data_IF_120233801884
#
_entry.id   IF_120233801884
#
_cell.length_a   1.000
_cell.length_b   1.000
_cell.length_c   1.000
_cell.angle_alpha   90.00
_cell.angle_beta   90.00
_cell.angle_gamma   90.00
#
_symmetry.space_group_name_H-M   'P 1'
#
loop_
_entity.id
_entity.type
_entity.pdbx_description
1 polymer ?
#
# COMPACT_ATOMS: atom_id res chain seq x y z
N UNK A 1 -68.40 -35.26 60.34
CA UNK A 1 -68.64 -36.69 60.59
C UNK A 1 -67.62 -37.54 59.88
N UNK A 2 -67.01 -38.19 60.92
CA UNK A 2 -66.11 -39.37 60.61
C UNK A 2 -64.98 -39.40 58.89
N UNK A 3 -64.15 -39.72 60.10
CA UNK A 3 -63.20 -40.55 60.34
C UNK A 3 -62.23 -41.46 59.84
N UNK A 4 -60.92 -41.65 59.64
CA UNK A 4 -60.23 -42.74 60.15
C UNK A 4 -59.82 -43.40 58.74
N UNK A 5 -58.08 -43.03 58.55
CA UNK A 5 -57.02 -43.80 59.29
C UNK A 5 -57.07 -45.02 58.36
N UNK A 6 -55.61 -44.86 57.66
CA UNK A 6 -54.49 -46.18 58.15
C UNK A 6 -53.07 -46.14 57.43
N UNK A 7 -52.19 -45.93 58.05
CA UNK A 7 -50.92 -46.35 57.76
C UNK A 7 -51.13 -47.81 57.31
N UNK A 8 -49.91 -47.64 56.07
CA UNK A 8 -48.86 -48.68 55.94
C UNK A 8 -47.82 -48.72 54.98
N UNK A 9 -46.50 -48.41 55.68
CA UNK A 9 -45.31 -48.47 54.98
C UNK A 9 -44.38 -48.96 53.99
N UNK A 10 -43.18 -48.49 54.17
CA UNK A 10 -42.30 -48.81 53.46
C UNK A 10 -42.12 -49.61 52.19
N UNK A 11 -41.71 -48.76 51.09
CA UNK A 11 -40.29 -49.67 50.46
C UNK A 11 -39.35 -48.70 50.41
N UNK A 12 -38.26 -48.58 49.96
CA UNK A 12 -37.48 -47.50 49.15
C UNK A 12 -37.01 -48.07 47.57
N UNK A 13 -36.96 -47.38 46.97
CA UNK A 13 -35.96 -47.13 45.83
C UNK A 13 -35.12 -46.42 45.70
N UNK A 14 -34.27 -46.75 45.70
CA UNK A 14 -32.52 -45.42 45.43
C UNK A 14 -32.80 -45.75 44.05
N UNK A 15 -33.33 -44.50 43.07
CA UNK A 15 -32.45 -43.45 41.97
C UNK A 15 -31.45 -42.99 42.21
N UNK A 16 -30.45 -43.71 41.23
CA UNK A 16 -28.82 -43.25 42.11
C UNK A 16 -29.28 -42.17 40.23
N UNK A 17 -29.50 -40.98 40.17
CA UNK A 17 -29.06 -39.82 39.43
C UNK A 17 -27.54 -39.69 38.93
N UNK A 18 -27.55 -40.50 38.05
CA UNK A 18 -26.22 -40.25 36.72
C UNK A 18 -26.17 -38.91 36.32
N UNK A 19 -25.64 -38.07 36.76
CA UNK A 19 -25.08 -36.95 36.34
C UNK A 19 -24.53 -37.33 35.74
N UNK A 20 -24.36 -37.21 33.88
CA UNK A 20 -23.89 -37.46 33.09
C UNK A 20 -23.06 -35.72 32.97
N UNK A 21 -21.76 -35.32 33.28
CA UNK A 21 -21.12 -34.48 33.13
C UNK A 21 -20.75 -34.08 31.43
N UNK A 22 -21.78 -33.66 30.59
CA UNK A 22 -21.31 -33.58 29.12
C UNK A 22 -19.72 -32.58 29.34
N UNK A 23 -19.04 -32.47 29.61
CA UNK A 23 -17.54 -32.04 28.71
C UNK A 23 -17.86 -31.20 27.75
N UNK A 24 -17.89 -29.89 27.46
CA UNK A 24 -17.99 -28.92 26.64
C UNK A 24 -16.64 -28.81 26.31
N UNK A 25 -15.84 -29.52 25.72
CA UNK A 25 -14.28 -29.38 24.64
C UNK A 25 -14.84 -28.11 24.35
N UNK A 26 -14.57 -26.57 24.54
CA UNK A 26 -14.52 -25.62 23.49
C UNK A 26 -13.27 -26.05 23.05
N UNK A 27 -13.43 -26.61 21.38
CA UNK A 27 -12.52 -26.44 20.89
C UNK A 27 -11.86 -24.76 20.56
N UNK A 28 -10.88 -24.76 20.88
CA UNK A 28 -10.45 -23.37 20.53
C UNK A 28 -10.08 -23.31 18.93
N UNK A 29 -11.12 -22.10 18.39
CA UNK A 29 -10.84 -21.48 16.83
C UNK A 29 -9.38 -21.21 16.95
N UNK A 30 -8.58 -21.45 16.78
CA UNK A 30 -7.16 -20.58 16.48
C UNK A 30 -7.51 -19.92 15.37
N UNK A 31 -7.56 -18.18 15.71
CA UNK A 31 -7.78 -17.62 15.15
C UNK A 31 -6.82 -17.60 13.84
N UNK A 32 -7.34 -17.39 12.15
CA UNK A 32 -6.46 -17.36 11.16
C UNK A 32 -5.76 -16.19 11.75
N UNK A 33 -4.17 -17.14 11.27
CA UNK A 33 -2.69 -15.78 11.28
C UNK A 33 -2.99 -15.18 10.44
N UNK A 34 -2.86 -13.60 11.20
CA UNK A 34 -2.77 -12.15 10.20
C UNK A 34 -1.99 -12.41 9.39
N UNK A 35 -2.54 -12.11 8.14
CA UNK A 35 -1.62 -11.98 6.52
C UNK A 35 -0.17 -11.50 6.89
N UNK A 36 0.82 -12.66 6.50
CA UNK A 36 1.98 -11.52 6.73
C UNK A 36 2.56 -10.47 5.32
N UNK A 37 2.70 -9.59 6.30
CA UNK A 37 2.78 -8.47 5.61
C UNK A 37 4.57 -8.87 4.67
N UNK A 38 4.27 -8.83 3.33
CA UNK A 38 5.34 -9.31 2.06
C UNK A 38 5.97 -8.18 1.16
N UNK A 39 5.84 -6.86 1.44
CA UNK A 39 6.01 -5.53 1.24
C UNK A 39 7.66 -5.66 1.67
N UNK A 40 8.95 -5.03 0.12
CA UNK A 40 9.67 -5.08 0.75
C UNK A 40 9.88 -3.85 1.95
N UNK A 41 11.03 -3.90 2.41
CA UNK A 41 11.21 -2.35 3.15
C UNK A 41 12.82 -2.12 3.73
N UNK A 42 13.31 -2.99 2.11
CA UNK A 42 14.73 -2.52 1.62
C UNK A 42 14.46 -2.55 0.24
N UNK A 43 15.45 -1.62 0.03
CA UNK A 43 15.64 -1.42 -1.38
C UNK A 43 17.38 -1.24 -1.68
N UNK A 44 17.46 -2.07 -2.90
CA UNK A 44 18.89 -2.10 -2.79
C UNK A 44 19.68 -1.35 -3.96
N UNK A 45 18.60 -0.23 -4.74
CA UNK A 45 19.41 0.88 -5.10
C UNK A 45 19.14 2.58 -4.57
N UNK A 46 19.36 2.15 -3.02
CA UNK A 46 19.62 3.87 -2.01
C UNK A 46 21.55 4.05 -2.50
N UNK A 47 21.47 4.74 -2.54
CA UNK A 47 22.75 5.60 -2.80
C UNK A 47 23.11 5.62 -4.00
N UNK A 48 22.70 4.47 -5.62
CA UNK A 48 22.67 4.63 -6.96
C UNK A 48 22.29 5.66 -7.53
N UNK A 49 22.58 6.31 -8.84
CA UNK A 49 21.97 6.79 -9.43
C UNK A 49 21.06 6.33 -9.77
N UNK A 50 19.64 7.20 -10.34
CA UNK A 50 18.56 6.39 -10.90
C UNK A 50 19.14 5.74 -12.27
N UNK A 51 18.26 4.75 -12.57
CA UNK A 51 18.59 3.95 -13.73
C UNK A 51 17.90 5.01 -14.90
N UNK A 52 19.06 4.34 -16.36
CA UNK A 52 18.72 5.09 -16.92
C UNK A 52 16.87 4.97 -17.45
N UNK A 53 16.02 6.23 -18.09
CA UNK A 53 14.93 6.00 -18.03
C UNK A 53 14.51 6.68 -19.56
N UNK A 54 13.15 6.60 -20.03
CA UNK A 54 13.47 7.19 -21.37
C UNK A 54 11.23 6.39 -21.66
N UNK A 55 10.66 7.03 -20.66
CA UNK A 55 8.94 7.20 -21.40
C UNK A 55 8.45 7.85 -21.42
N UNK A 56 7.39 7.28 -22.66
CA UNK A 56 6.52 8.47 -23.22
C UNK A 56 5.51 8.77 -21.60
N UNK A 57 5.26 10.07 -21.63
CA UNK A 57 4.33 10.65 -20.72
C UNK A 57 2.51 10.84 -20.74
N UNK A 58 2.07 10.17 -20.31
CA UNK A 58 0.86 10.95 -20.41
C UNK A 58 0.35 12.02 -20.51
N UNK A 59 -0.25 12.56 -22.10
CA UNK A 59 -0.60 14.04 -21.92
C UNK A 59 0.84 14.58 -22.96
N UNK A 60 1.53 13.85 -23.67
CA UNK A 60 2.46 13.95 -24.39
C UNK A 60 4.10 14.68 -23.71
N UNK A 61 5.02 14.18 -24.48
CA UNK A 61 6.71 14.26 -23.73
C UNK A 61 7.27 13.04 -23.92
N UNK A 62 8.18 13.39 -23.04
CA UNK A 62 8.88 12.25 -22.44
C UNK A 62 9.70 12.51 -21.21
N UNK A 63 9.32 11.21 -20.20
CA UNK A 63 10.60 11.20 -18.92
C UNK A 63 11.66 10.94 -19.45
N UNK A 64 12.94 11.48 -18.84
CA UNK A 64 13.79 11.14 -19.40
C UNK A 64 15.33 11.40 -18.13
N UNK A 65 16.40 10.69 -17.92
CA UNK A 65 16.78 10.92 -17.33
C UNK A 65 17.73 12.36 -16.77
N UNK A 66 17.70 13.42 -17.12
CA UNK A 66 17.40 14.66 -16.86
C UNK A 66 16.54 15.37 -16.47
N UNK A 67 15.42 14.28 -16.41
CA UNK A 67 14.49 14.77 -15.31
C UNK A 67 13.98 14.81 -13.91
N UNK A 68 15.26 14.05 -13.80
CA UNK A 68 15.56 13.70 -12.37
C UNK A 68 16.69 14.32 -11.70
N UNK A 69 17.11 15.34 -12.45
CA UNK A 69 18.29 16.55 -12.55
C UNK A 69 17.81 17.99 -11.65
N UNK A 70 18.30 18.48 -10.87
CA UNK A 70 17.60 19.60 -10.49
C UNK A 70 16.79 20.02 -9.50
N UNK A 71 16.00 19.09 -9.04
CA UNK A 71 14.62 18.99 -8.06
C UNK A 71 14.56 17.62 -7.57
N UNK A 72 14.32 17.78 -6.38
CA UNK A 72 14.08 15.79 -5.85
C UNK A 72 12.65 15.67 -6.05
N UNK A 73 12.74 14.32 -6.63
CA UNK A 73 12.28 13.91 -7.64
C UNK A 73 11.19 12.63 -6.54
N UNK A 74 10.35 12.98 -6.05
CA UNK A 74 9.37 11.10 -5.57
C UNK A 74 8.75 10.65 -6.82
N UNK A 75 9.01 9.26 -7.31
CA UNK A 75 8.98 8.70 -8.21
C UNK A 75 8.19 7.55 -7.61
N UNK A 76 6.92 7.29 -7.92
CA UNK A 76 6.06 6.25 -7.99
C UNK A 76 5.76 5.50 -8.62
N UNK A 77 5.91 4.37 -8.69
CA UNK A 77 5.59 2.80 -9.40
C UNK A 77 4.18 2.64 -9.06
N UNK A 78 3.24 2.39 -9.72
CA UNK A 78 1.92 2.31 -9.54
C UNK A 78 1.34 1.39 -11.03
N UNK A 79 0.30 1.17 -10.70
CA UNK A 79 -0.93 0.74 -11.86
C UNK A 79 -2.44 0.74 -11.20
N UNK A 80 -2.83 1.10 -12.45
CA UNK A 80 -4.92 1.46 -12.10
C UNK A 80 -5.49 -0.25 -11.93
N UNK A 81 -4.54 -1.23 -12.47
CA UNK A 81 -4.86 -2.50 -12.05
C UNK A 81 -4.57 -3.00 -10.70
N UNK A 82 -3.77 -2.07 -10.06
CA UNK A 82 -3.35 -2.85 -8.03
C UNK A 82 -4.06 -1.92 -7.28
N UNK A 83 -5.00 -3.18 -6.75
CA UNK A 83 -5.87 -2.51 -5.47
C UNK A 83 -5.14 -1.21 -4.78
N UNK A 84 -4.56 -1.73 -3.94
CA UNK A 84 -3.69 -0.90 -2.88
C UNK A 84 -3.04 0.50 -3.76
N UNK A 85 -2.46 0.42 -4.60
CA UNK A 85 -2.56 1.93 -5.84
C UNK A 85 -3.82 2.38 -5.65
N UNK A 86 -4.69 2.18 -6.13
CA UNK A 86 -6.10 2.47 -5.49
C UNK A 86 -6.69 3.01 -4.61
N UNK A 87 -6.36 2.58 -3.67
CA UNK A 87 -6.79 2.81 -1.86
C UNK A 87 -5.53 4.14 -1.70
N UNK A 88 -4.34 4.29 -2.33
CA UNK A 88 -3.71 5.37 -1.77
C UNK A 88 -3.80 6.48 -3.44
N UNK A 89 -4.57 6.24 -4.08
CA UNK A 89 -4.66 7.47 -5.68
C UNK A 89 -4.76 8.93 -5.25
N UNK A 90 -5.61 8.96 -4.14
CA UNK A 90 -6.50 9.89 -3.57
C UNK A 90 -5.24 10.96 -2.97
N UNK A 91 -4.75 10.03 -2.23
CA UNK A 91 -3.07 10.95 -1.22
C UNK A 91 -2.42 11.07 -2.19
N UNK A 92 -2.45 10.29 -3.56
CA UNK A 92 -1.08 10.43 -4.70
C UNK A 92 -1.68 11.81 -4.92
N UNK A 93 -3.03 12.19 -5.61
CA UNK A 93 -3.15 13.14 -6.14
C UNK A 93 -3.16 14.96 -4.91
N UNK A 94 -3.30 14.62 -3.88
CA UNK A 94 -3.08 15.38 -2.38
C UNK A 94 -1.66 15.90 -2.50
N UNK A 95 -0.93 14.88 -2.43
CA UNK A 95 0.52 14.56 -2.35
C UNK A 95 1.59 15.75 -3.64
N UNK A 96 0.98 15.26 -5.00
CA UNK A 96 0.89 15.87 -6.37
C UNK A 96 0.66 17.56 -6.01
N UNK A 97 -0.93 17.91 -5.60
CA UNK A 97 -0.82 19.41 -5.29
C UNK A 97 -0.31 19.98 -4.39
N UNK A 98 0.24 19.73 -2.82
CA UNK A 98 1.68 19.67 -2.01
C UNK A 98 2.20 20.26 -2.47
N UNK A 99 3.34 18.94 -3.37
CA UNK A 99 4.55 19.14 -3.89
C UNK A 99 4.72 20.42 -5.53
N UNK A 100 3.55 20.64 -6.04
CA UNK A 100 3.10 21.71 -6.87
C UNK A 100 3.64 23.09 -6.39
N UNK A 101 3.44 23.15 -5.08
CA UNK A 101 3.70 24.49 -4.73
C UNK A 101 4.96 24.44 -3.72
N UNK A 102 5.95 23.69 -4.22
CA UNK A 102 7.73 23.68 -3.82
C UNK A 102 8.20 23.73 -5.07
N UNK A 103 9.22 24.77 -5.40
CA UNK A 103 10.00 25.00 -6.36
C UNK A 103 11.11 23.85 -6.05
N UNK A 104 11.56 23.10 -5.30
CA UNK A 104 12.84 22.33 -4.84
C UNK A 104 12.26 20.85 -5.33
N UNK A 105 10.52 20.38 -5.37
CA UNK A 105 10.05 19.01 -5.39
C UNK A 105 9.73 18.85 -6.87
N UNK A 106 9.64 17.84 -6.56
CA UNK A 106 8.67 17.31 -8.33
C UNK A 106 7.98 15.74 -8.03
N UNK A 107 6.84 15.98 -8.49
CA UNK A 107 6.59 14.23 -8.74
C UNK A 107 6.32 13.75 -10.37
N UNK A 108 6.45 12.22 -9.94
CA UNK A 108 6.49 11.66 -11.37
C UNK A 108 5.66 9.94 -11.12
N UNK A 109 4.29 9.78 -11.25
CA UNK A 109 4.30 8.38 -11.18
C UNK A 109 4.22 7.60 -12.30
N UNK A 110 4.77 6.65 -12.70
CA UNK A 110 5.33 5.27 -13.76
C UNK A 110 4.25 4.15 -13.43
N UNK A 111 3.02 4.36 -14.61
CA UNK A 111 2.25 3.48 -14.65
C UNK A 111 3.45 2.12 -15.38
N UNK A 112 2.89 1.03 -14.47
CA UNK A 112 3.81 0.01 -15.09
C UNK A 112 2.94 -1.28 -15.41
N UNK A 113 3.38 -2.23 -16.50
CA UNK A 113 2.84 -3.62 -16.77
C UNK A 113 1.58 -2.87 -17.63
N UNK A 114 0.94 -2.53 -18.24
CA UNK A 114 0.42 -2.12 -19.26
C UNK A 114 -1.42 -2.54 -18.94
N UNK A 115 -1.98 -2.70 -18.04
CA UNK A 115 -3.05 -2.95 -17.16
C UNK A 115 -3.85 -2.21 -17.21
N UNK A 116 -4.79 -2.09 -17.65
CA UNK A 116 -5.84 -0.71 -17.71
C UNK A 116 -6.98 -1.27 -16.96
N UNK A 117 -7.15 -2.34 -16.86
CA UNK A 117 -8.63 -2.69 -15.67
C UNK A 117 -10.38 -2.50 -16.47
N UNK A 118 -10.55 -1.70 -16.28
CA UNK A 118 -12.33 -1.44 -16.42
C UNK A 118 -12.17 0.29 -17.37
N UNK A 119 -10.81 0.59 -16.99
CA UNK A 119 -10.98 1.79 -17.73
C UNK A 119 -10.59 1.84 -19.07
N UNK A 120 -9.77 0.56 -19.16
CA UNK A 120 -9.27 0.85 -20.71
C UNK A 120 -7.95 1.56 -21.16
N UNK A 121 -7.95 2.63 -19.88
CA UNK A 121 -6.72 3.43 -20.38
C UNK A 121 -6.77 4.33 -19.09
N UNK A 122 -5.25 5.04 -19.22
CA UNK A 122 -5.29 6.71 -18.18
C UNK A 122 -6.31 7.75 -18.22
N UNK A 123 -6.85 8.00 -19.67
CA UNK A 123 -7.88 8.89 -19.62
C UNK A 123 -9.09 8.85 -19.00
N UNK A 124 -9.93 7.61 -19.02
CA UNK A 124 -11.18 7.02 -18.31
C UNK A 124 -10.74 6.98 -16.99
N UNK A 125 -10.11 6.68 -16.85
CA UNK A 125 -9.50 6.57 -14.96
C UNK A 125 -9.64 7.88 -14.32
N UNK A 126 -8.70 8.89 -15.33
CA UNK A 126 -8.43 10.46 -14.54
C UNK A 126 -9.72 10.91 -14.87
N UNK A 127 -10.58 10.80 -15.49
CA UNK A 127 -11.74 11.53 -16.11
C UNK A 127 -12.77 11.14 -14.81
N UNK A 128 -13.13 9.81 -14.45
CA UNK A 128 -13.51 9.53 -13.76
C UNK A 128 -13.40 10.13 -12.11
N UNK A 129 -11.97 9.78 -12.04
CA UNK A 129 -11.44 10.71 -10.85
C UNK A 129 -11.32 12.25 -10.65
N UNK A 130 -11.80 12.89 -11.44
CA UNK A 130 -11.90 14.27 -11.52
C UNK A 130 -10.51 14.95 -11.27
N UNK A 131 -9.52 14.61 -11.12
CA UNK A 131 -7.75 14.87 -11.03
C UNK A 131 -7.17 13.95 -12.14
N UNK A 132 -6.09 14.99 -12.19
CA UNK A 132 -4.88 14.48 -12.66
C UNK A 132 -3.65 14.47 -12.09
N UNK A 133 -2.38 13.98 -12.06
CA UNK A 133 -1.17 13.82 -11.76
C UNK A 133 -0.40 13.55 -12.85
N UNK A 134 1.13 14.00 -12.85
CA UNK A 134 2.13 13.47 -14.22
C UNK A 134 2.16 12.64 -13.99
N UNK A 135 2.09 11.39 -15.15
CA UNK A 135 2.40 9.74 -15.29
C UNK A 135 3.39 9.76 -16.51
N UNK A 136 4.40 8.77 -16.21
CA UNK A 136 5.25 8.33 -18.01
C UNK A 136 4.48 7.16 -17.40
N UNK A 137 4.56 6.00 -19.08
CA UNK A 137 3.89 4.81 -19.12
C UNK A 137 5.10 3.59 -19.63
N UNK A 138 5.18 2.73 -18.52
CA UNK A 138 5.80 1.86 -18.75
C UNK A 138 5.25 0.20 -18.86
N UNK A 139 4.58 0.47 -20.15
CA UNK A 139 3.61 -0.66 -20.48
C UNK A 139 4.30 -1.99 -20.56
N UNK A 140 5.64 -2.55 -20.94
CA UNK A 140 6.28 -3.44 -20.88
C UNK A 140 6.97 -3.73 -19.90
N UNK A 141 6.81 -3.20 -18.83
CA UNK A 141 7.90 -3.42 -17.12
C UNK A 141 9.17 -3.27 -17.61
N UNK A 142 9.77 -2.95 -18.33
CA UNK A 142 11.17 -2.59 -18.38
C UNK A 142 12.23 -1.17 -17.59
N UNK A 143 10.94 -0.16 -17.04
CA UNK A 143 11.57 1.19 -16.24
C UNK A 143 11.23 0.40 -14.68
N UNK A 144 10.40 -0.64 -14.10
CA UNK A 144 10.16 -1.56 -14.00
C UNK A 144 11.46 -2.34 -12.85
N UNK A 145 11.45 -3.39 -13.83
CA UNK A 145 12.56 -3.97 -13.97
C UNK A 145 14.02 -3.35 -13.83
N UNK A 146 14.68 -2.46 -14.53
CA UNK A 146 15.51 -1.69 -14.18
C UNK A 146 15.41 -0.94 -13.31
N UNK A 147 14.76 -0.16 -12.19
CA UNK A 147 14.39 0.33 -11.24
C UNK A 147 14.23 -0.90 -9.85
N UNK A 148 14.33 -2.13 -10.13
CA UNK A 148 14.41 -3.09 -9.05
C UNK A 148 13.18 -3.09 -8.19
N UNK A 149 12.40 -2.70 -8.89
CA UNK A 149 10.87 -2.34 -8.30
C UNK A 149 10.62 -3.38 -7.74
N UNK A 150 9.60 -4.03 -6.70
CA UNK A 150 9.08 -5.72 -6.48
C UNK A 150 8.29 -5.89 -5.98
N UNK A 151 7.41 -4.19 -5.83
CA UNK A 151 5.98 -3.89 -5.09
C UNK A 151 5.50 -3.10 -5.72
N UNK A 152 3.92 -2.88 -5.86
CA UNK A 152 3.26 -1.31 -6.25
C UNK A 152 2.05 -1.04 -5.24
N UNK A 153 1.94 0.38 -4.70
CA UNK A 153 2.50 1.33 -5.16
C UNK A 153 4.40 1.26 -4.32
N UNK A 154 5.06 1.67 -5.03
CA UNK A 154 6.33 1.69 -4.22
C UNK A 154 6.44 3.58 -4.99
N UNK A 155 7.08 4.09 -3.48
CA UNK A 155 7.29 5.60 -4.22
C UNK A 155 9.10 5.54 -3.66
N UNK A 156 9.96 6.07 -4.69
CA UNK A 156 11.15 6.67 -5.00
C UNK A 156 11.61 8.12 -4.67
N UNK A 157 12.33 8.44 -3.51
CA UNK A 157 13.04 9.72 -3.71
C UNK A 157 14.22 9.65 -3.76
N UNK A 158 14.56 10.31 -5.46
CA UNK A 158 15.90 10.72 -6.16
C UNK A 158 16.19 12.46 -5.83
N UNK A 159 17.10 12.60 -5.24
CA UNK A 159 17.78 13.91 -5.09
C UNK A 159 18.18 14.66 -6.34
N UNK A 160 18.14 15.98 -5.88
CA UNK A 160 18.13 16.53 -7.12
C UNK A 160 19.88 16.19 -7.95
N UNK A 161 20.47 15.60 -7.73
CA UNK A 161 21.78 15.33 -8.13
C UNK A 161 21.48 13.69 -9.06
N UNK A 162 20.61 13.40 -9.26
CA UNK A 162 20.00 12.22 -9.83
C UNK A 162 20.03 10.94 -8.82
N UNK A 163 20.47 10.83 -7.52
CA UNK A 163 21.10 9.82 -6.63
C UNK A 163 19.65 9.18 -5.97
N UNK A 164 19.72 8.36 -5.77
CA UNK A 164 18.46 7.58 -5.22
C UNK A 164 18.86 7.37 -3.32
N UNK A 165 17.83 8.10 -3.10
CA UNK A 165 17.92 8.48 -1.90
C UNK A 165 17.09 7.70 -0.70
N UNK A 166 16.06 7.27 -0.73
CA UNK A 166 15.28 7.20 -0.08
C UNK A 166 13.87 6.24 -0.60
N UNK A 167 13.30 5.25 -0.39
CA UNK A 167 11.90 4.34 -0.37
C UNK A 167 11.14 3.73 0.35
N UNK A 168 9.94 4.02 0.16
CA UNK A 168 8.92 3.21 0.79
C UNK A 168 7.52 2.70 0.01
N UNK A 169 7.14 1.96 0.93
CA UNK A 169 5.37 1.45 -0.40
C UNK A 169 4.42 1.93 0.47
N UNK A 170 3.38 1.90 -0.25
CA UNK A 170 1.76 2.53 0.31
C UNK A 170 2.26 3.59 1.28
N UNK A 171 1.06 4.12 1.09
CA UNK A 171 1.01 5.23 1.71
C UNK A 171 -0.07 5.40 2.87
N UNK A 172 -1.22 4.62 3.05
CA UNK A 172 -2.11 4.46 3.55
C UNK A 172 -1.76 2.24 4.57
N UNK A 173 -1.26 1.47 4.23
CA UNK A 173 -1.38 0.21 4.32
C UNK A 173 0.06 -0.05 4.37
N UNK A 174 0.93 -0.73 5.23
CA UNK A 174 2.31 -0.76 5.36
C UNK A 174 3.49 0.45 6.30
N UNK A 175 3.28 0.91 5.37
CA UNK A 175 4.54 2.07 5.75
C UNK A 175 3.47 3.13 7.03
N UNK A 176 2.07 3.27 7.17
CA UNK A 176 1.44 3.85 7.56
C UNK A 176 2.08 5.40 7.84
N UNK A 177 3.55 5.89 6.76
CA UNK A 177 3.70 6.89 6.96
C UNK A 177 3.11 8.41 6.04
N UNK A 178 1.76 8.25 5.21
CA UNK A 178 1.01 9.19 4.84
C UNK A 178 1.49 9.70 3.86
N UNK A 179 0.57 10.90 3.46
CA UNK A 179 1.26 12.53 2.55
C UNK A 179 2.02 12.87 3.30
N UNK A 180 1.80 13.31 4.23
CA UNK A 180 3.06 14.50 5.52
C UNK A 180 3.65 13.25 5.33
N UNK A 181 4.07 12.46 5.90
CA UNK A 181 5.43 11.62 5.97
C UNK A 181 6.34 11.21 4.82
N UNK A 182 5.57 11.17 4.09
CA UNK A 182 6.31 11.12 2.77
C UNK A 182 7.01 12.68 2.10
N UNK A 183 6.07 13.36 2.41
CA UNK A 183 6.11 14.56 1.93
C UNK A 183 7.66 15.05 2.89
N UNK A 184 7.11 15.52 4.14
CA UNK A 184 8.90 15.42 5.04
C UNK A 184 9.64 14.50 4.97
N UNK A 185 9.78 13.48 4.35
CA UNK A 185 10.73 12.35 3.28
C UNK A 185 11.24 13.45 2.47
N UNK A 186 10.88 14.12 1.52
CA UNK A 186 10.96 14.24 0.16
C UNK A 186 12.36 15.76 0.60
N UNK A 187 11.16 16.46 1.31
CA UNK A 187 11.94 17.43 1.77
C UNK A 187 13.34 17.90 2.74
N UNK A 188 13.04 16.24 3.52
CA UNK A 188 14.72 16.09 4.07
C UNK A 188 15.80 15.65 2.98
N UNK A 189 15.53 15.49 1.63
CA UNK A 189 16.41 14.47 1.12
C UNK A 189 16.63 16.12 0.08
N UNK A 190 15.73 17.36 -0.18
CA UNK A 190 15.70 17.90 -1.10
C UNK A 190 17.33 19.22 -0.47
N UNK A 191 16.96 19.12 1.15
CA UNK A 191 18.63 19.47 1.64
C UNK A 191 19.69 19.37 1.66
N UNK A 192 19.86 17.78 1.33
CA UNK A 192 21.00 17.49 0.89
C UNK A 192 22.08 18.18 -0.20
N UNK A 193 22.94 18.55 -0.09
CA UNK A 193 24.14 18.86 -0.78
C UNK A 193 24.10 17.86 -2.29
N UNK A 194 24.11 17.95 -3.20
CA UNK A 194 24.29 17.50 -4.54
C UNK A 194 25.52 16.98 -4.59
N UNK A 195 25.76 16.04 -5.23
CA UNK A 195 27.73 15.66 -5.39
C UNK A 195 28.16 16.70 -6.80
N UNK A 196 28.78 17.30 -6.72
CA UNK A 196 29.32 18.43 -7.57
C UNK A 196 30.23 17.19 -8.54
#
# INVERSE_FOLDING_TARGET
MNTMTRRDTLTGLAAGTIASTVALEAEAQTAPAAPVDRRPRTYDLIGQAAPATDLARFGGGRLTQADFLGKTTIVQFWGIWCPDCLADVDDVAELNRLIARDRKLQFIGIHTRGRYGRWGGLAPFFAEKGYRFPVAIDDDSAAYKAWGIKWVPSFVIVGKDGIIRDYTTDLKAGSGIGVQGLLDRAKAVAKIKGRA
#
